data_IF_037628446194
#
_entry.id   IF_037628446194
#
_cell.length_a   1.000
_cell.length_b   1.000
_cell.length_c   1.000
_cell.angle_alpha   90.00
_cell.angle_beta   90.00
_cell.angle_gamma   90.00
#
_symmetry.space_group_name_H-M   'P 1'
#
loop_
_entity.id
_entity.type
_entity.pdbx_description
1 polymer ?
#
# COMPACT_ATOMS: atom_id res chain seq x y z
N UNK A 1 45.38 -0.08 -7.43
CA UNK A 1 44.27 1.04 -6.72
C UNK A 1 43.83 2.16 -7.13
N UNK A 2 42.92 2.14 -8.05
CA UNK A 2 42.46 3.15 -9.07
C UNK A 2 41.23 3.95 -8.05
N UNK A 3 41.61 5.29 -7.97
CA UNK A 3 40.60 6.12 -7.69
C UNK A 3 40.30 7.18 -8.70
N UNK A 4 38.88 6.44 -8.58
CA UNK A 4 38.01 7.30 -9.89
C UNK A 4 37.15 8.33 -9.57
N UNK A 5 38.07 9.66 -9.77
CA UNK A 5 37.68 11.62 -9.72
C UNK A 5 36.44 11.39 -10.55
N UNK A 6 35.13 11.75 -10.08
CA UNK A 6 34.31 11.75 -11.08
C UNK A 6 34.54 13.16 -11.24
N UNK A 7 34.83 13.35 -12.11
CA UNK A 7 34.77 14.89 -12.99
C UNK A 7 33.80 15.66 -13.29
N UNK A 8 33.42 16.67 -12.36
CA UNK A 8 32.31 17.67 -12.81
C UNK A 8 32.15 18.20 -13.92
N UNK A 9 31.30 17.29 -15.10
CA UNK A 9 30.96 17.58 -16.29
C UNK A 9 29.80 17.00 -17.30
N UNK A 10 29.46 15.86 -16.50
CA UNK A 10 27.85 15.53 -17.31
C UNK A 10 26.39 15.68 -17.26
N UNK A 11 26.02 16.91 -16.00
CA UNK A 11 24.78 17.31 -15.44
C UNK A 11 24.61 18.04 -16.63
N UNK A 12 24.12 17.96 -17.82
CA UNK A 12 23.25 18.70 -18.59
C UNK A 12 22.01 18.59 -19.59
N UNK A 13 21.80 17.32 -18.75
CA UNK A 13 21.28 16.31 -19.93
C UNK A 13 19.43 15.71 -19.03
N UNK A 14 19.47 16.67 -18.03
CA UNK A 14 17.77 16.27 -17.41
C UNK A 14 17.24 17.76 -17.26
N UNK A 15 16.08 17.66 -18.55
CA UNK A 15 15.15 18.60 -18.65
C UNK A 15 14.66 18.91 -16.86
N UNK A 16 14.61 20.37 -17.06
CA UNK A 16 14.17 21.29 -15.65
C UNK A 16 12.90 20.78 -15.77
N UNK A 17 12.41 19.72 -14.85
CA UNK A 17 11.21 19.24 -14.44
C UNK A 17 10.77 20.49 -13.43
N UNK A 18 9.96 21.13 -14.00
CA UNK A 18 9.49 22.36 -13.77
C UNK A 18 8.88 22.18 -12.10
N UNK A 19 9.69 22.12 -10.85
CA UNK A 19 8.70 22.34 -10.02
C UNK A 19 8.09 23.52 -9.55
N UNK A 20 6.39 22.80 -10.13
CA UNK A 20 6.00 23.82 -9.67
C UNK A 20 5.25 23.62 -8.51
N UNK A 21 5.78 25.14 -7.74
CA UNK A 21 5.38 24.99 -5.92
C UNK A 21 3.95 24.78 -5.63
N UNK A 22 4.01 23.37 -5.68
CA UNK A 22 2.49 22.72 -4.73
C UNK A 22 3.26 22.26 -3.91
N UNK A 23 3.73 22.33 -2.46
CA UNK A 23 4.50 22.02 -1.43
C UNK A 23 3.13 20.59 -1.18
N UNK A 24 3.55 19.20 -1.27
CA UNK A 24 2.79 17.97 -1.02
C UNK A 24 2.03 18.22 0.37
N UNK A 25 2.62 19.25 1.27
CA UNK A 25 2.17 19.96 2.46
C UNK A 25 1.20 20.56 2.49
N UNK A 26 0.73 21.73 1.50
CA UNK A 26 0.24 22.76 1.47
C UNK A 26 -1.09 22.06 0.64
N UNK A 27 -1.20 21.23 -0.13
CA UNK A 27 -2.07 20.45 -0.64
C UNK A 27 -3.09 19.47 0.55
N UNK A 28 -2.05 18.68 1.17
CA UNK A 28 -2.38 18.25 2.67
C UNK A 28 -3.06 18.74 3.44
N UNK A 29 -3.00 19.84 3.82
CA UNK A 29 -3.35 20.51 5.03
C UNK A 29 -4.82 21.58 4.34
N UNK A 30 -5.10 21.76 3.45
CA UNK A 30 -6.05 22.25 2.65
C UNK A 30 -6.67 20.91 2.77
N UNK A 31 -6.59 19.99 2.14
CA UNK A 31 -7.18 18.83 1.92
C UNK A 31 -7.88 18.04 3.74
N UNK A 32 -6.81 18.35 4.45
CA UNK A 32 -7.21 17.47 5.60
C UNK A 32 -8.11 18.63 6.42
N UNK A 33 -8.26 19.70 6.09
CA UNK A 33 -9.97 20.49 6.13
C UNK A 33 -10.48 20.24 5.75
N UNK A 34 -10.62 19.41 4.59
CA UNK A 34 -11.92 19.19 3.85
C UNK A 34 -12.65 17.80 4.34
N UNK A 35 -11.27 17.08 4.72
CA UNK A 35 -11.66 15.62 5.27
C UNK A 35 -12.27 15.15 6.58
N UNK A 36 -12.99 16.10 7.21
CA UNK A 36 -14.05 16.13 8.48
C UNK A 36 -14.38 14.80 7.95
N UNK A 37 -15.25 14.39 6.64
CA UNK A 37 -16.89 13.81 7.09
C UNK A 37 -15.64 12.38 5.35
N UNK A 38 -14.61 11.79 5.56
CA UNK A 38 -13.63 11.24 4.99
C UNK A 38 -13.13 10.64 5.43
N UNK A 39 -12.97 9.12 5.63
CA UNK A 39 -11.95 7.71 6.52
C UNK A 39 -11.16 7.72 5.73
N UNK A 40 -10.42 7.53 4.72
CA UNK A 40 -9.63 7.60 3.90
C UNK A 40 -9.12 8.77 3.23
N UNK A 41 -7.51 9.22 2.73
CA UNK A 41 -7.22 10.36 2.04
C UNK A 41 -7.22 9.73 0.17
N UNK A 42 -7.63 8.39 0.00
CA UNK A 42 -7.29 7.55 -1.02
C UNK A 42 -9.05 7.63 -1.72
N UNK A 43 -9.81 8.06 -0.84
CA UNK A 43 -11.30 8.16 -1.26
C UNK A 43 -11.67 9.86 -2.03
N UNK A 44 -10.62 10.85 -1.63
CA UNK A 44 -10.75 12.03 -2.50
C UNK A 44 -10.31 11.69 -3.78
N UNK A 45 -11.01 12.22 -4.81
CA UNK A 45 -11.27 11.85 -5.79
C UNK A 45 -9.68 12.46 -7.23
N UNK A 46 -9.38 13.29 -6.51
CA UNK A 46 -8.20 14.54 -6.63
C UNK A 46 -6.58 13.69 -6.38
N UNK A 47 -6.76 13.29 -4.68
CA UNK A 47 -5.95 12.19 -4.72
C UNK A 47 -5.87 10.77 -5.09
N UNK A 48 -6.81 10.46 -5.56
CA UNK A 48 -6.72 9.34 -5.73
C UNK A 48 -6.36 8.72 -7.57
N UNK A 49 -6.70 10.01 -8.85
CA UNK A 49 -6.26 10.48 -9.80
C UNK A 49 -4.61 11.02 -9.98
N UNK A 50 -4.22 11.53 -9.11
CA UNK A 50 -2.54 11.58 -9.19
C UNK A 50 -2.25 9.96 -8.29
N UNK A 51 -2.36 9.58 -7.78
CA UNK A 51 -1.78 8.04 -7.47
C UNK A 51 -2.23 7.43 -8.66
N UNK A 52 -2.91 7.28 -9.16
CA UNK A 52 -3.46 5.82 -10.09
C UNK A 52 -2.64 6.50 -11.28
N UNK A 53 -2.66 7.45 -11.70
CA UNK A 53 -1.41 8.51 -12.88
C UNK A 53 0.13 7.56 -12.34
N UNK A 54 0.65 7.74 -11.25
CA UNK A 54 1.80 7.23 -11.02
C UNK A 54 2.29 6.39 -10.14
N UNK A 55 1.20 5.16 -9.88
CA UNK A 55 1.15 4.02 -9.29
C UNK A 55 1.90 2.64 -10.48
N UNK A 56 2.01 2.97 -12.05
CA UNK A 56 2.77 2.43 -12.64
C UNK A 56 4.45 2.82 -12.55
N UNK A 57 4.55 3.57 -12.37
CA UNK A 57 6.37 4.39 -12.16
C UNK A 57 6.73 3.71 -10.77
N UNK A 58 5.69 3.55 -9.66
CA UNK A 58 6.41 2.79 -8.35
C UNK A 58 5.93 1.27 -8.79
N UNK A 59 5.57 0.90 -9.38
CA UNK A 59 6.15 -0.42 -9.92
C UNK A 59 6.84 -0.78 -10.28
N UNK A 60 7.59 0.32 -11.29
CA UNK A 60 8.77 -0.25 -12.04
C UNK A 60 9.94 0.32 -11.34
N UNK A 61 9.92 1.10 -10.29
CA UNK A 61 10.95 1.47 -9.50
C UNK A 61 11.20 -0.13 -8.19
N UNK A 62 10.28 -0.17 -7.57
CA UNK A 62 10.47 -1.19 -6.66
C UNK A 62 10.82 -2.58 -7.96
N UNK A 63 10.53 -2.90 -9.07
CA UNK A 63 10.65 -3.45 -9.61
C UNK A 63 12.58 -3.72 -9.79
N UNK A 64 12.70 -2.53 -10.17
CA UNK A 64 14.13 -1.89 -10.15
C UNK A 64 14.94 -2.36 -9.35
N UNK A 65 14.78 -1.73 -8.01
CA UNK A 65 15.65 -1.48 -6.67
C UNK A 65 15.74 -3.48 -6.40
N UNK A 66 14.69 -4.52 -6.93
CA UNK A 66 14.82 -6.02 -6.36
C UNK A 66 15.99 -6.52 -7.45
N UNK A 67 16.10 -5.55 -8.84
CA UNK A 67 16.96 -6.38 -9.54
C UNK A 67 18.17 -5.90 -9.78
N UNK A 68 18.25 -5.00 -8.19
CA UNK A 68 19.48 -3.78 -8.30
C UNK A 68 20.10 -4.76 -6.56
N UNK A 69 19.60 -5.59 -6.33
CA UNK A 69 19.84 -5.75 -4.73
C UNK A 69 19.63 -4.37 -3.55
N UNK A 70 18.90 -3.67 -3.82
CA UNK A 70 18.95 -1.81 -3.54
C UNK A 70 17.13 -2.23 -2.25
N UNK A 71 17.75 -1.53 -1.04
CA UNK A 71 16.47 -1.55 0.10
C UNK A 71 15.87 -0.34 -0.44
N UNK A 72 14.37 -0.77 -0.78
CA UNK A 72 13.06 0.12 -1.16
C UNK A 72 11.77 0.09 -0.31
N UNK A 73 12.11 -0.25 1.18
CA UNK A 73 11.20 -0.46 1.94
C UNK A 73 9.84 0.19 2.00
N UNK A 74 10.48 1.58 1.46
CA UNK A 74 9.23 2.68 2.30
C UNK A 74 8.61 2.03 0.93
N UNK A 75 9.12 1.91 -0.43
CA UNK A 75 8.31 2.11 -1.73
C UNK A 75 7.45 0.97 -1.87
N UNK A 76 8.12 -0.43 -1.30
CA UNK A 76 7.27 -1.35 -1.58
C UNK A 76 6.43 -1.46 -0.60
N UNK A 77 6.44 -0.76 1.18
CA UNK A 77 5.17 -1.01 1.72
C UNK A 77 4.07 -0.10 1.28
N UNK A 78 4.38 0.87 0.80
CA UNK A 78 3.40 2.14 -0.48
C UNK A 78 2.88 0.92 -0.92
N UNK A 79 3.82 0.42 -2.12
CA UNK A 79 2.72 -0.46 -2.99
C UNK A 79 1.45 -1.46 -2.72
N UNK A 80 2.50 -2.47 -1.72
CA UNK A 80 1.26 -2.86 -0.89
C UNK A 80 0.30 -2.72 -0.44
N UNK A 81 0.34 -1.75 0.30
CA UNK A 81 -0.92 -0.93 1.01
C UNK A 81 -1.63 -0.68 0.27
N UNK A 82 -1.49 0.11 -1.15
CA UNK A 82 -2.34 0.59 -1.88
C UNK A 82 -3.11 -1.08 -2.45
N UNK A 83 -2.69 -2.33 -2.76
CA UNK A 83 -3.45 -3.30 -3.17
C UNK A 83 -4.08 -3.89 -2.11
N UNK A 84 -3.95 -3.76 -0.62
CA UNK A 84 -4.71 -4.37 0.53
C UNK A 84 -5.89 -3.37 0.37
N UNK A 85 -5.95 -2.14 0.34
CA UNK A 85 -6.80 -1.22 0.76
C UNK A 85 -7.89 -1.27 -0.62
N UNK A 86 -7.07 -1.33 -1.68
CA UNK A 86 -8.43 -1.66 -3.43
C UNK A 86 -8.90 -3.62 -3.09
N UNK A 87 -8.60 -4.34 -2.55
CA UNK A 87 -9.37 -5.14 -2.81
C UNK A 87 -10.03 -5.62 -1.80
N UNK A 88 -11.06 -6.36 -1.83
CA UNK A 88 -12.31 -6.68 -1.22
C UNK A 88 -11.94 -8.10 -0.18
N UNK A 89 -11.23 -8.85 -0.98
CA UNK A 89 -10.81 -10.15 -0.46
C UNK A 89 -9.42 -10.10 -0.09
N UNK A 90 -8.95 -10.14 1.54
CA UNK A 90 -7.63 -9.97 1.64
C UNK A 90 -7.47 -11.57 1.98
N UNK A 91 -6.00 -12.11 2.06
CA UNK A 91 -5.77 -13.39 2.06
C UNK A 91 -5.98 -13.67 3.92
N UNK A 92 -6.53 -12.66 4.69
CA UNK A 92 -6.61 -12.83 5.99
C UNK A 92 -7.67 -14.19 6.76
N UNK A 93 -8.58 -14.35 5.40
CA UNK A 93 -9.54 -15.57 5.30
C UNK A 93 -8.84 -16.89 5.67
N UNK A 94 -7.22 -17.30 5.22
CA UNK A 94 -7.05 -18.38 5.36
C UNK A 94 -6.09 -17.94 6.60
N UNK A 95 -5.45 -16.82 6.96
CA UNK A 95 -4.38 -16.42 8.39
C UNK A 95 -6.14 -17.10 10.02
N UNK A 96 -7.23 -16.56 9.47
CA UNK A 96 -8.60 -17.12 10.09
C UNK A 96 -8.94 -18.61 10.23
N UNK A 97 -8.73 -19.51 9.02
CA UNK A 97 -8.60 -20.70 8.89
C UNK A 97 -7.29 -21.53 9.73
N UNK A 98 -6.84 -20.92 9.85
CA UNK A 98 -5.16 -21.43 10.85
C UNK A 98 -5.51 -21.32 11.97
N UNK A 99 -5.85 -19.72 12.53
CA UNK A 99 -6.41 -19.54 13.66
C UNK A 99 -7.44 -20.54 14.00
N UNK A 100 -8.01 -21.08 13.12
CA UNK A 100 -9.48 -22.00 13.97
C UNK A 100 -8.49 -23.45 14.03
N UNK A 101 -7.54 -23.68 13.06
CA UNK A 101 -7.30 -24.84 12.99
C UNK A 101 -6.14 -24.94 14.22
N UNK A 102 -5.33 -24.44 14.59
CA UNK A 102 -4.49 -24.51 15.42
C UNK A 102 -4.61 -24.12 16.93
N UNK A 103 -6.02 -23.49 17.30
CA UNK A 103 -6.80 -23.08 18.38
C UNK A 103 -8.28 -22.72 18.66
N UNK A 104 -8.91 -23.22 17.97
CA UNK A 104 -9.95 -23.06 18.03
C UNK A 104 -10.75 -22.07 18.10
N UNK A 105 -10.15 -20.99 17.37
CA UNK A 105 -10.52 -19.22 17.34
C UNK A 105 -11.71 -18.89 16.26
N UNK A 106 -11.79 -19.91 16.04
CA UNK A 106 -13.75 -19.42 15.06
C UNK A 106 -12.81 -18.72 14.26
N UNK A 107 -14.04 -18.72 13.02
CA UNK A 107 -13.96 -17.79 11.77
C UNK A 107 -15.09 -17.49 11.33
N UNK A 108 -15.89 -16.38 10.33
CA UNK A 108 -16.83 -15.83 9.97
C UNK A 108 -16.82 -16.14 8.46
N UNK A 109 -17.90 -16.28 7.99
CA UNK A 109 -18.43 -16.73 6.35
C UNK A 109 -18.32 -15.26 5.45
N UNK A 110 -17.70 -15.23 4.75
CA UNK A 110 -17.53 -14.23 3.80
C UNK A 110 -19.35 -14.47 3.27
N UNK A 111 -19.92 -13.02 3.32
CA UNK A 111 -21.75 -12.52 3.06
C UNK A 111 -22.57 -13.33 4.65
N UNK A 112 -21.90 -13.51 4.95
CA UNK A 112 -23.05 -13.99 5.94
C UNK A 112 -23.38 -13.22 7.39
N UNK A 113 -22.15 -12.18 7.37
CA UNK A 113 -21.89 -11.30 8.46
C UNK A 113 -22.84 -10.02 8.39
N UNK A 114 -23.72 -9.58 9.56
CA UNK A 114 -24.05 -8.57 9.75
C UNK A 114 -23.27 -8.07 10.81
N UNK A 115 -22.97 -6.71 10.31
CA UNK A 115 -21.56 -5.59 11.17
C UNK A 115 -21.72 -5.11 12.75
N UNK A 116 -22.59 -6.56 13.21
CA UNK A 116 -22.22 -6.57 14.71
C UNK A 116 -21.12 -7.14 15.73
N UNK A 117 -20.27 -6.23 16.08
CA UNK A 117 -19.44 -6.90 16.85
C UNK A 117 -19.42 -8.48 17.89
N UNK A 118 -19.63 -9.44 17.31
CA UNK A 118 -19.92 -10.74 17.67
C UNK A 118 -18.73 -11.55 18.12
N UNK A 119 -18.32 -12.51 18.61
CA UNK A 119 -17.69 -13.52 18.55
C UNK A 119 -17.67 -14.20 17.41
N UNK A 120 -16.65 -14.36 16.77
CA UNK A 120 -17.37 -15.52 15.71
C UNK A 120 -17.72 -16.85 15.94
N UNK A 121 -18.53 -17.25 14.97
CA UNK A 121 -19.58 -18.25 14.78
C UNK A 121 -19.20 -19.60 14.12
N UNK A 122 -18.50 -19.70 13.49
CA UNK A 122 -18.12 -20.75 12.78
C UNK A 122 -16.55 -21.41 13.45
N UNK A 123 -16.69 -23.02 13.57
CA UNK A 123 -15.52 -23.55 14.00
C UNK A 123 -15.99 -25.12 13.10
N UNK A 124 -14.40 -25.53 12.58
CA UNK A 124 -14.19 -26.77 11.67
C UNK A 124 -13.39 -27.85 12.75
N UNK A 125 -13.70 -29.09 12.39
CA UNK A 125 -12.70 -30.00 12.59
C UNK A 125 -12.05 -30.09 11.36
N UNK A 126 -10.54 -29.87 11.27
CA UNK A 126 -9.71 -29.80 10.69
C UNK A 126 -9.18 -31.18 10.33
N UNK A 127 -9.15 -31.76 11.34
CA UNK A 127 -8.16 -33.21 11.28
C UNK A 127 -9.51 -34.21 11.43
N UNK A 128 -9.09 -35.07 10.52
CA UNK A 128 -10.05 -36.11 11.00
C UNK A 128 -10.22 -37.24 12.16
N UNK A 129 -11.52 -37.00 12.58
CA UNK A 129 -11.51 -37.47 14.04
C UNK A 129 -11.12 -38.95 14.02
#
# INVERSE_FOLDING_TARGET
MACLFFTQGSLQRLAPYRVGASTAVDVLMETVVQISNLSNILLDNKEAEELAGTFDALKEVVAFSIEMDAVASAFSASSEYVKMEGTELLATYFEEAELDLFGTHNYDVCHEHKLEPKKRLHHKEWKPA
#
